data_IF_589578329194
#
_entry.id   IF_589578329194
#
_cell.length_a   1.000
_cell.length_b   1.000
_cell.length_c   1.000
_cell.angle_alpha   90.00
_cell.angle_beta   90.00
_cell.angle_gamma   90.00
#
_symmetry.space_group_name_H-M   'P 1'
#
loop_
_entity.id
_entity.type
_entity.pdbx_description
1 polymer ?
#
# COMPACT_ATOMS: atom_id res chain seq x y z
N UNK A 1 -8.41 17.83 -18.90
CA UNK A 1 -7.28 16.92 -18.70
C UNK A 1 -8.56 15.29 -18.17
N UNK A 2 -8.07 14.27 -18.68
CA UNK A 2 -9.01 13.05 -18.61
C UNK A 2 -8.52 12.47 -17.19
N UNK A 3 -9.41 12.62 -16.34
CA UNK A 3 -9.75 11.62 -14.80
C UNK A 3 -9.39 10.61 -15.19
N UNK A 4 -8.50 10.20 -14.65
CA UNK A 4 -8.39 8.73 -14.92
C UNK A 4 -8.99 7.72 -13.60
N UNK A 5 -9.75 6.64 -13.95
CA UNK A 5 -10.15 6.24 -12.86
C UNK A 5 -9.23 5.12 -12.10
N UNK A 6 -10.06 4.55 -10.97
CA UNK A 6 -9.05 4.01 -10.32
C UNK A 6 -8.71 2.78 -10.93
N UNK A 7 -7.55 2.04 -11.22
CA UNK A 7 -6.72 0.85 -11.71
C UNK A 7 -7.65 -0.61 -11.10
N UNK A 8 -7.75 -1.33 -11.22
CA UNK A 8 -7.96 -2.92 -10.76
C UNK A 8 -6.96 -4.05 -10.95
N UNK A 9 -7.16 -5.01 -10.40
CA UNK A 9 -5.80 -5.89 -11.07
C UNK A 9 -6.82 -6.21 -11.97
N UNK A 10 -7.60 -6.89 -12.30
CA UNK A 10 -8.83 -7.07 -13.23
C UNK A 10 -8.58 -6.88 -14.56
N UNK A 11 -8.72 -5.60 -14.43
CA UNK A 11 -8.58 -4.74 -15.54
C UNK A 11 -7.35 -4.36 -16.23
N UNK A 12 -5.90 -4.64 -15.26
CA UNK A 12 -5.12 -4.97 -16.12
C UNK A 12 -4.78 -6.60 -16.30
N UNK A 13 -5.63 -7.51 -15.93
CA UNK A 13 -5.66 -8.81 -16.70
C UNK A 13 -5.95 -8.44 -17.85
N UNK A 14 -7.39 -8.38 -18.12
CA UNK A 14 -7.97 -8.26 -19.37
C UNK A 14 -7.00 -7.83 -20.16
N UNK A 15 -6.09 -6.28 -19.85
CA UNK A 15 -5.12 -5.90 -21.14
C UNK A 15 -4.33 -6.62 -21.04
N UNK A 16 -3.59 -7.40 -20.78
CA UNK A 16 -2.56 -8.73 -20.72
C UNK A 16 -3.41 -9.19 -21.77
N UNK A 17 -4.52 -9.94 -21.62
CA UNK A 17 -5.04 -11.00 -22.23
C UNK A 17 -5.39 -10.16 -23.95
N UNK A 18 -5.51 -9.27 -24.01
CA UNK A 18 -5.78 -8.45 -25.03
C UNK A 18 -4.61 -8.10 -25.92
N UNK A 19 -3.42 -7.82 -25.19
CA UNK A 19 -2.06 -8.05 -25.66
C UNK A 19 -0.90 -9.15 -25.91
N UNK A 20 -2.39 -10.43 -25.41
CA UNK A 20 -1.71 -11.66 -26.01
C UNK A 20 -2.13 -12.15 -26.96
N UNK A 21 -3.51 -12.00 -27.25
CA UNK A 21 -4.35 -12.33 -28.47
C UNK A 21 -4.08 -11.54 -29.83
N UNK A 22 -3.40 -10.50 -29.58
CA UNK A 22 -2.77 -9.15 -30.49
C UNK A 22 -1.46 -9.47 -30.37
N UNK A 23 -0.52 -9.03 -31.47
CA UNK A 23 0.86 -9.02 -31.24
C UNK A 23 1.24 -7.55 -30.58
N UNK A 24 2.41 -7.67 -29.54
CA UNK A 24 2.91 -6.50 -29.35
C UNK A 24 2.40 -5.21 -29.77
N UNK A 25 3.10 -5.55 -31.23
CA UNK A 25 3.40 -4.00 -32.47
C UNK A 25 1.63 -3.56 -32.59
N UNK A 26 0.38 -4.92 -32.63
CA UNK A 26 -0.58 -4.43 -32.88
C UNK A 26 -1.48 -3.92 -31.80
N UNK A 27 -1.05 -4.30 -30.79
CA UNK A 27 -1.50 -3.94 -29.19
C UNK A 27 -1.58 -2.68 -29.10
N UNK A 28 -0.31 -1.75 -29.63
CA UNK A 28 0.41 -0.42 -29.49
C UNK A 28 -0.18 0.14 -30.37
N UNK A 29 0.03 -0.38 -31.68
CA UNK A 29 -0.79 0.41 -33.29
C UNK A 29 -2.57 0.78 -32.51
N UNK A 30 -3.29 -0.58 -32.56
CA UNK A 30 -4.83 -0.29 -31.99
C UNK A 30 -4.74 0.42 -30.97
N UNK A 31 -4.62 0.73 -30.09
CA UNK A 31 -4.71 1.37 -28.79
C UNK A 31 -3.83 2.93 -29.08
N UNK A 32 -2.80 3.29 -29.84
CA UNK A 32 -2.47 4.49 -30.08
C UNK A 32 -1.28 4.83 -29.14
N UNK A 33 -0.76 3.68 -28.59
CA UNK A 33 0.91 3.75 -27.87
C UNK A 33 1.61 3.66 -28.64
N UNK A 34 2.54 4.39 -29.24
CA UNK A 34 3.54 4.81 -29.72
C UNK A 34 4.70 3.72 -29.28
N UNK A 35 6.07 3.60 -30.20
CA UNK A 35 7.18 2.85 -30.25
C UNK A 35 8.19 3.51 -28.98
N UNK A 36 7.52 4.67 -28.44
CA UNK A 36 8.58 5.51 -27.81
C UNK A 36 8.08 5.53 -26.54
N UNK A 37 7.12 4.85 -26.11
CA UNK A 37 6.44 4.67 -24.49
C UNK A 37 6.23 3.04 -23.94
N UNK A 38 7.23 2.66 -24.55
CA UNK A 38 7.50 1.26 -24.07
C UNK A 38 8.67 0.78 -22.93
N UNK A 39 9.36 1.68 -22.55
CA UNK A 39 10.70 1.70 -21.81
C UNK A 39 10.10 1.21 -20.86
N UNK A 40 8.78 1.33 -19.75
CA UNK A 40 8.84 0.73 -18.94
C UNK A 40 7.74 -0.75 -19.02
N UNK A 41 8.30 -1.63 -18.46
CA UNK A 41 7.71 -3.08 -18.45
C UNK A 41 6.86 -3.89 -17.43
N UNK A 42 6.47 -4.75 -17.08
CA UNK A 42 5.52 -5.49 -16.50
C UNK A 42 6.04 -6.93 -16.69
N UNK A 43 6.20 -7.78 -15.74
CA UNK A 43 5.96 -8.97 -15.55
C UNK A 43 4.85 -9.77 -15.27
N UNK A 44 4.61 -10.61 -16.04
CA UNK A 44 3.25 -11.47 -16.13
C UNK A 44 3.25 -13.06 -16.22
N UNK A 45 3.37 -13.88 -15.36
CA UNK A 45 3.56 -15.82 -16.00
C UNK A 45 4.61 -15.53 -17.03
N UNK A 46 5.49 -14.88 -16.40
CA UNK A 46 7.61 -15.03 -16.89
C UNK A 46 7.32 -14.37 -18.57
N UNK A 47 6.31 -13.44 -18.90
CA UNK A 47 6.20 -13.12 -20.24
C UNK A 47 6.14 -11.84 -19.77
N UNK A 48 6.63 -9.94 -20.71
CA UNK A 48 6.96 -9.23 -20.05
C UNK A 48 5.64 -7.94 -21.12
N UNK A 49 5.18 -7.28 -20.47
CA UNK A 49 4.25 -6.26 -21.49
C UNK A 49 4.82 -4.79 -21.34
N UNK A 50 4.47 -3.76 -21.85
CA UNK A 50 4.02 -3.01 -22.19
C UNK A 50 3.59 -1.62 -20.87
N UNK A 51 4.23 -1.22 -19.92
CA UNK A 51 3.48 -1.17 -18.53
C UNK A 51 2.69 -0.03 -19.07
N UNK A 52 2.52 1.21 -19.72
CA UNK A 52 2.28 2.70 -20.04
C UNK A 52 1.02 1.75 -21.12
N UNK A 53 0.90 1.26 -21.95
CA UNK A 53 -0.48 0.74 -22.82
C UNK A 53 -1.28 -0.67 -22.21
N UNK A 54 -0.62 -1.11 -21.69
CA UNK A 54 -1.83 -2.32 -20.56
C UNK A 54 -1.87 -1.40 -19.26
N UNK A 55 -1.70 -0.47 -19.01
CA UNK A 55 -2.09 0.75 -17.61
C UNK A 55 -2.97 1.46 -18.56
N UNK A 56 -3.02 2.02 -19.79
CA UNK A 56 -4.12 3.02 -20.72
C UNK A 56 -5.18 2.28 -20.89
N UNK A 57 -5.07 0.70 -21.62
CA UNK A 57 -6.30 -0.09 -21.80
C UNK A 57 -7.22 -0.48 -20.20
N UNK A 58 -5.87 -0.93 -19.37
CA UNK A 58 -6.89 -0.99 -18.03
C UNK A 58 -7.98 -0.42 -17.88
N UNK A 59 -7.84 0.92 -18.10
CA UNK A 59 -8.66 2.35 -17.52
C UNK A 59 -10.08 2.06 -18.34
N UNK A 60 -9.90 1.78 -19.54
CA UNK A 60 -11.32 0.85 -20.23
C UNK A 60 -11.95 -0.22 -19.71
N UNK A 61 -11.47 -0.73 -19.11
CA UNK A 61 -11.97 -2.37 -18.62
C UNK A 61 -12.59 -2.14 -17.14
N UNK A 62 -12.09 -0.34 -16.90
CA UNK A 62 -12.75 -0.24 -15.30
C UNK A 62 -14.09 0.75 -15.98
N UNK A 63 -13.85 1.68 -16.66
CA UNK A 63 -15.30 2.20 -16.57
C UNK A 63 -15.38 2.84 -18.38
N UNK A 64 -14.56 1.93 -19.38
CA UNK A 64 -14.47 2.70 -20.61
C UNK A 64 -13.82 3.73 -20.81
N UNK A 65 -13.42 4.37 -20.13
CA UNK A 65 -12.22 5.38 -20.16
C UNK A 65 -11.27 5.35 -21.32
N UNK A 66 -11.48 5.87 -22.13
CA UNK A 66 -10.48 5.74 -23.42
C UNK A 66 -9.25 6.65 -23.03
N UNK A 67 -8.12 6.16 -22.98
CA UNK A 67 -7.16 6.62 -22.56
C UNK A 67 -5.64 6.35 -23.35
N UNK A 68 -5.13 7.50 -23.90
CA UNK A 68 -4.04 7.70 -25.01
C UNK A 68 -2.52 7.76 -24.56
N UNK A 69 -1.77 7.42 -25.47
CA UNK A 69 -0.34 8.03 -24.92
C UNK A 69 -0.15 9.55 -24.03
N UNK A 70 -0.81 10.73 -24.81
CA UNK A 70 -0.71 12.04 -24.57
C UNK A 70 -1.87 11.92 -22.85
N UNK A 71 -2.69 11.34 -22.82
CA UNK A 71 -3.53 11.55 -21.42
C UNK A 71 -2.25 10.89 -20.41
N UNK A 72 -1.30 9.93 -20.52
CA UNK A 72 -0.39 9.71 -19.51
C UNK A 72 0.81 10.21 -19.61
N UNK A 73 0.69 11.41 -20.13
CA UNK A 73 1.90 12.40 -20.28
C UNK A 73 2.41 12.74 -18.73
N UNK A 74 3.37 12.78 -17.98
CA UNK A 74 3.75 12.80 -16.79
C UNK A 74 3.29 11.46 -15.76
N UNK A 75 2.75 10.85 -16.38
CA UNK A 75 1.91 9.52 -15.30
C UNK A 75 2.95 8.09 -15.60
N UNK A 76 3.88 8.09 -14.76
CA UNK A 76 4.13 6.76 -13.89
C UNK A 76 3.64 5.41 -13.78
N UNK A 77 3.34 4.52 -15.01
CA UNK A 77 3.22 3.42 -15.19
C UNK A 77 2.89 2.15 -14.02
N UNK A 78 4.39 2.07 -13.71
CA UNK A 78 5.28 1.08 -12.69
C UNK A 78 4.47 1.10 -11.31
N UNK A 79 4.56 2.31 -11.09
CA UNK A 79 3.97 2.90 -9.58
C UNK A 79 2.59 2.36 -9.48
N UNK A 80 1.94 2.69 -10.64
CA UNK A 80 -0.11 2.36 -10.86
C UNK A 80 -0.10 0.89 -10.46
N UNK A 81 0.64 0.36 -11.49
CA UNK A 81 0.69 -1.23 -11.77
C UNK A 81 1.08 -1.98 -10.75
N UNK A 82 2.34 -1.87 -9.87
CA UNK A 82 2.33 -2.20 -8.46
C UNK A 82 1.37 -2.04 -7.56
N UNK A 83 0.67 -1.19 -7.49
CA UNK A 83 -0.97 -1.00 -6.55
C UNK A 83 -1.41 -2.33 -6.51
N UNK A 84 -1.56 -2.57 -7.80
CA UNK A 84 -2.38 -4.04 -8.11
C UNK A 84 -1.79 -5.10 -8.54
N UNK A 85 -0.60 -5.70 -8.37
CA UNK A 85 0.27 -6.78 -8.34
C UNK A 85 0.86 -6.78 -9.51
N UNK A 86 1.05 -5.60 -10.43
CA UNK A 86 2.22 -5.97 -11.36
C UNK A 86 3.71 -4.90 -11.71
N UNK A 87 5.03 -6.21 -11.80
CA UNK A 87 6.28 -5.18 -11.23
C UNK A 87 6.91 -5.18 -12.26
N UNK A 88 7.70 -4.84 -12.73
CA UNK A 88 8.49 -4.90 -13.83
C UNK A 88 9.31 -6.22 -13.29
N UNK A 89 9.97 -6.36 -14.60
CA UNK A 89 10.76 -8.14 -14.72
C UNK A 89 12.40 -7.94 -13.89
N UNK A 90 12.23 -9.03 -12.86
CA UNK A 90 13.05 -9.26 -12.20
C UNK A 90 14.48 -9.52 -13.14
N UNK A 91 15.43 -8.70 -13.33
CA UNK A 91 17.06 -8.55 -13.25
C UNK A 91 17.66 -9.07 -12.64
N UNK A 92 18.18 -9.95 -12.98
CA UNK A 92 19.31 -10.82 -12.78
C UNK A 92 20.11 -9.40 -12.14
N UNK A 93 20.80 -9.35 -10.79
CA UNK A 93 21.85 -8.25 -10.49
C UNK A 93 22.59 -8.32 -11.12
N UNK A 94 23.05 -7.06 -11.51
CA UNK A 94 24.59 -6.54 -11.91
C UNK A 94 24.73 -5.27 -11.27
N UNK A 95 25.71 -5.42 -10.51
CA UNK A 95 26.30 -4.13 -9.47
C UNK A 95 26.57 -3.10 -10.59
N UNK A 96 26.62 -1.73 -10.52
CA UNK A 96 27.28 -0.38 -11.50
C UNK A 96 26.62 0.73 -11.26
N UNK A 97 27.12 1.34 -10.17
CA UNK A 97 27.42 2.88 -9.40
C UNK A 97 27.24 4.02 -10.22
N UNK A 98 27.07 4.40 -9.05
CA UNK A 98 26.72 5.99 -8.71
C UNK A 98 25.55 7.13 -9.40
N UNK A 99 24.82 8.03 -8.20
CA UNK A 99 24.46 9.14 -7.94
C UNK A 99 23.96 10.22 -9.16
N UNK A 100 22.55 10.35 -8.42
CA UNK A 100 22.14 11.67 -8.59
C UNK A 100 20.98 11.91 -7.09
N UNK A 101 21.62 12.43 -6.05
CA UNK A 101 21.26 12.73 -4.82
C UNK A 101 20.17 14.01 -5.11
N UNK A 102 19.08 13.61 -4.47
CA UNK A 102 18.00 13.77 -4.50
C UNK A 102 17.27 13.95 -3.49
N UNK A 103 17.78 14.43 -1.95
CA UNK A 103 17.02 13.82 -0.93
C UNK A 103 15.90 14.43 -0.65
N UNK A 104 14.66 13.39 -0.60
CA UNK A 104 12.97 13.22 0.41
C UNK A 104 12.79 12.01 0.51
N UNK A 105 12.53 11.99 2.19
CA UNK A 105 12.32 11.06 2.74
C UNK A 105 11.55 9.59 1.78
N UNK A 106 13.00 8.47 1.93
CA UNK A 106 11.99 7.26 1.14
C UNK A 106 11.20 6.82 1.73
N UNK A 107 9.89 6.84 1.44
CA UNK A 107 9.30 5.47 2.35
C UNK A 107 9.22 3.76 1.68
N UNK A 108 9.87 3.05 2.95
CA UNK A 108 10.86 2.07 2.60
C UNK A 108 9.47 1.03 3.35
N UNK A 109 9.07 0.33 2.99
CA UNK A 109 8.29 -0.98 3.00
C UNK A 109 8.84 -1.96 3.50
N UNK A 110 9.34 -2.13 4.99
CA UNK A 110 9.83 -3.20 5.57
C UNK A 110 8.55 -4.76 5.91
N UNK A 111 9.56 -5.72 5.72
CA UNK A 111 8.40 -6.69 6.46
C UNK A 111 8.09 -6.59 7.92
N UNK A 112 7.00 -7.13 8.44
CA UNK A 112 6.92 -7.26 9.58
C UNK A 112 7.86 -8.06 10.91
N UNK A 113 8.97 -7.27 11.99
CA UNK A 113 9.45 -8.20 12.60
C UNK A 113 8.54 -9.34 13.18
N UNK A 114 9.20 -10.39 12.97
CA UNK A 114 8.53 -11.83 13.64
C UNK A 114 9.60 -11.74 14.82
N UNK A 115 9.03 -11.29 16.02
CA UNK A 115 9.72 -11.77 17.07
C UNK A 115 9.47 -13.00 17.35
N UNK A 116 10.09 -14.38 16.90
CA UNK A 116 10.39 -15.29 16.93
C UNK A 116 11.71 -15.02 17.87
N UNK A 117 12.26 -15.55 19.34
CA UNK A 117 13.42 -14.68 19.69
C UNK A 117 13.82 -15.72 19.40
N UNK A 118 15.53 -15.84 18.70
CA UNK A 118 16.55 -16.36 18.97
C UNK A 118 17.66 -15.37 19.30
N UNK A 119 18.41 -15.86 20.71
CA UNK A 119 19.01 -14.85 21.74
C UNK A 119 19.96 -13.81 21.06
N UNK A 120 19.20 -12.42 21.27
CA UNK A 120 20.62 -11.96 21.82
C UNK A 120 20.30 -11.14 23.28
N UNK A 121 21.80 -11.75 23.86
CA UNK A 121 21.89 -11.15 25.18
C UNK A 121 21.55 -9.68 25.38
N UNK A 122 21.31 -8.98 25.52
CA UNK A 122 20.93 -7.73 26.11
C UNK A 122 19.53 -8.09 27.00
N UNK A 123 19.42 -7.31 28.77
CA UNK A 123 18.19 -8.01 29.17
C UNK A 123 18.02 -6.90 29.03
N UNK A 124 16.21 -7.82 28.35
CA UNK A 124 14.80 -7.41 28.17
C UNK A 124 14.48 -6.44 29.31
N UNK A 125 14.82 -5.33 29.41
CA UNK A 125 13.79 -4.69 30.32
C UNK A 125 12.36 -5.28 30.21
N UNK A 126 11.89 -5.70 31.10
CA UNK A 126 10.40 -6.00 30.98
C UNK A 126 9.42 -4.36 30.77
N UNK A 127 8.74 -4.92 29.53
CA UNK A 127 7.98 -3.85 28.52
C UNK A 127 6.96 -3.88 29.75
N UNK A 128 6.26 -2.66 29.92
CA UNK A 128 5.33 -2.53 31.08
C UNK A 128 3.63 -2.97 30.23
N UNK A 129 3.09 -3.10 31.18
CA UNK A 129 1.16 -3.42 30.70
C UNK A 129 1.11 -3.39 29.52
N UNK A 130 1.15 -2.17 29.56
CA UNK A 130 0.61 -1.08 27.83
C UNK A 130 0.79 -1.79 26.74
N UNK A 131 2.75 -2.14 26.88
CA UNK A 131 3.23 -1.60 25.48
C UNK A 131 2.81 -3.67 25.10
N UNK A 132 2.58 -4.52 26.25
CA UNK A 132 2.38 -6.07 25.78
C UNK A 132 0.92 -6.26 25.29
N UNK A 133 -0.19 -4.94 25.85
CA UNK A 133 -1.37 -5.29 25.07
C UNK A 133 -1.12 -4.49 23.53
N UNK A 134 -0.35 -3.64 23.20
CA UNK A 134 -0.23 -2.89 21.96
C UNK A 134 0.41 -3.76 21.00
N UNK A 135 1.62 -4.69 21.83
CA UNK A 135 2.00 -5.95 20.62
C UNK A 135 1.07 -6.80 20.45
N UNK A 136 0.23 -7.31 21.39
CA UNK A 136 -0.79 -8.31 21.24
C UNK A 136 -1.28 -7.80 20.06
N UNK A 137 -2.48 -6.91 20.36
CA UNK A 137 -3.38 -6.34 19.21
C UNK A 137 -2.84 -5.82 17.90
N UNK A 138 -1.79 -5.22 18.02
CA UNK A 138 -0.97 -5.14 16.95
C UNK A 138 -0.84 -6.93 15.91
N UNK A 139 -0.13 -7.56 16.50
CA UNK A 139 0.13 -8.66 16.32
C UNK A 139 -1.22 -9.76 15.73
N UNK A 140 -2.54 -9.52 16.58
CA UNK A 140 -3.81 -10.29 16.04
C UNK A 140 -4.32 -9.19 14.98
N UNK A 141 -3.89 -8.27 14.46
CA UNK A 141 -4.18 -7.78 13.45
C UNK A 141 -3.95 -8.08 12.11
N UNK A 142 -2.61 -7.65 12.18
CA UNK A 142 -1.67 -8.42 11.03
C UNK A 142 -2.08 -9.89 10.80
N UNK A 143 -2.30 -10.73 12.08
CA UNK A 143 -2.90 -12.28 11.46
C UNK A 143 -3.86 -12.22 10.87
N UNK A 144 -5.10 -11.46 11.25
CA UNK A 144 -6.48 -11.26 10.80
C UNK A 144 -6.37 -11.04 9.13
N UNK A 145 -5.43 -9.45 8.74
CA UNK A 145 -4.88 -9.27 8.05
C UNK A 145 -4.37 -10.10 6.72
N UNK A 146 -3.47 -11.15 7.25
CA UNK A 146 -2.87 -11.54 6.49
C UNK A 146 -3.96 -13.24 6.00
N UNK A 147 -4.60 -13.64 7.05
CA UNK A 147 -5.78 -14.40 6.96
C UNK A 147 -6.89 -14.00 5.91
N UNK A 148 -6.92 -12.81 5.45
CA UNK A 148 -7.34 -12.26 4.74
C UNK A 148 -6.69 -12.01 3.43
N UNK A 149 -5.60 -12.58 3.16
CA UNK A 149 -4.20 -12.07 1.87
C UNK A 149 -4.15 -10.74 2.02
N UNK A 150 -3.97 -10.30 2.52
CA UNK A 150 -3.69 -8.95 2.59
C UNK A 150 -2.12 -9.28 2.81
N UNK A 151 -1.35 -8.47 2.22
CA UNK A 151 0.18 -7.73 2.15
C UNK A 151 0.64 -6.96 3.38
N UNK A 152 0.96 -7.67 4.48
CA UNK A 152 1.47 -6.53 5.48
C UNK A 152 2.77 -5.97 6.05
N UNK A 153 3.08 -4.97 6.24
CA UNK A 153 4.48 -4.12 6.89
C UNK A 153 4.99 -3.66 7.88
N UNK A 154 5.77 -2.80 7.61
CA UNK A 154 5.78 -1.31 8.92
C UNK A 154 6.48 -0.50 7.24
N UNK A 155 6.08 1.09 7.59
CA UNK A 155 7.19 1.91 7.09
C UNK A 155 8.26 2.54 7.66
N UNK A 156 9.21 2.48 7.75
CA UNK A 156 10.43 3.14 8.17
C UNK A 156 10.14 5.25 7.62
N UNK A 157 9.98 5.67 8.45
CA UNK A 157 10.00 7.22 8.38
C UNK A 157 10.25 8.00 8.70
N UNK A 158 11.08 8.50 8.48
CA UNK A 158 12.28 9.84 9.67
C UNK A 158 12.74 9.48 10.59
N UNK A 159 13.05 7.87 10.56
CA UNK A 159 14.14 7.47 11.94
C UNK A 159 13.06 6.34 13.35
N UNK A 160 11.25 6.31 12.49
CA UNK A 160 10.86 5.77 13.21
C UNK A 160 10.54 4.87 12.65
N UNK A 161 9.24 2.89 13.07
CA UNK A 161 8.82 2.49 12.69
C UNK A 161 7.46 2.89 12.69
N UNK A 162 6.63 3.09 11.63
CA UNK A 162 4.95 2.45 12.03
C UNK A 162 4.68 1.42 12.49
N UNK A 163 3.04 0.94 13.12
CA UNK A 163 3.03 0.19 13.87
C UNK A 163 2.27 -1.02 12.80
N UNK A 164 1.42 -0.81 11.68
CA UNK A 164 1.21 -1.29 10.73
C UNK A 164 0.61 -1.12 9.58
N UNK A 165 1.27 -1.65 8.21
CA UNK A 165 1.05 -0.93 6.91
C UNK A 165 0.59 -1.74 6.29
N UNK A 166 -0.69 -1.92 5.71
CA UNK A 166 -1.38 -2.91 4.61
C UNK A 166 -1.24 -2.15 3.27
N UNK A 167 -0.41 -2.79 2.63
CA UNK A 167 -0.07 -2.90 1.54
C UNK A 167 -1.15 -2.90 0.45
N UNK A 168 -1.56 -4.32 0.92
CA UNK A 168 -2.59 -4.28 -0.13
C UNK A 168 -3.93 -3.53 -0.43
N UNK A 169 -4.71 -2.90 0.87
CA UNK A 169 -5.75 -1.87 0.98
C UNK A 169 -5.00 -0.41 1.14
N UNK A 170 -3.84 -0.47 1.23
CA UNK A 170 -2.81 0.84 1.28
C UNK A 170 -3.37 1.85 2.46
N UNK A 171 -3.78 0.84 3.74
CA UNK A 171 -3.74 1.75 5.06
C UNK A 171 -2.74 1.75 5.90
N UNK A 172 -2.82 2.70 6.77
CA UNK A 172 -1.77 2.80 7.90
C UNK A 172 -2.64 2.89 9.33
N UNK A 173 -2.04 1.69 9.78
CA UNK A 173 -2.73 1.46 11.20
C UNK A 173 -1.64 1.95 12.47
N UNK A 174 -2.15 2.61 12.93
CA UNK A 174 -1.64 2.79 14.66
C UNK A 174 -2.57 2.40 15.88
N UNK A 175 -1.77 1.59 16.72
CA UNK A 175 -2.45 1.01 17.44
C UNK A 175 -1.74 1.18 18.97
N UNK A 176 -3.05 1.36 19.60
CA UNK A 176 -2.99 1.63 21.48
C UNK A 176 -3.73 0.71 21.91
N UNK A 177 -3.23 0.72 23.46
CA UNK A 177 -3.44 -0.24 24.33
C UNK A 177 -5.02 0.65 25.21
N UNK A 178 -5.08 1.46 25.08
CA UNK A 178 -6.40 2.58 26.02
C UNK A 178 -7.13 3.05 25.02
N UNK A 179 -8.63 3.00 25.25
CA UNK A 179 -9.48 3.64 24.64
C UNK A 179 -10.12 4.87 24.86
N UNK A 180 -9.52 5.71 26.08
CA UNK A 180 -9.49 7.04 26.44
C UNK A 180 -8.79 8.02 25.14
N UNK A 181 -9.73 9.55 25.46
CA UNK A 181 -9.14 11.12 24.82
C UNK A 181 -8.12 10.99 24.57
N UNK A 182 -6.96 10.59 25.24
CA UNK A 182 -5.63 11.28 25.30
C UNK A 182 -5.11 9.56 24.48
N UNK A 183 -5.60 8.45 24.41
CA UNK A 183 -4.43 7.50 23.55
C UNK A 183 -5.31 7.68 21.99
N UNK A 184 -6.01 7.89 21.64
CA UNK A 184 -7.34 8.18 20.36
C UNK A 184 -6.79 9.32 19.90
N UNK A 185 -6.34 10.37 20.58
CA UNK A 185 -5.84 12.13 20.26
C UNK A 185 -4.50 11.59 19.69
N UNK A 186 -3.67 11.00 20.67
CA UNK A 186 -2.28 10.54 20.10
C UNK A 186 -2.09 10.02 18.89
N UNK A 187 -2.77 8.62 18.58
CA UNK A 187 -3.09 7.75 17.43
C UNK A 187 -3.32 8.39 16.37
N UNK A 188 -4.25 9.82 16.56
CA UNK A 188 -4.74 10.52 15.41
C UNK A 188 -3.48 11.32 14.99
N UNK A 189 -2.41 12.62 15.68
CA UNK A 189 -1.37 12.81 15.96
C UNK A 189 -0.66 12.14 14.75
N UNK A 190 0.02 11.51 15.41
CA UNK A 190 0.73 10.39 14.35
C UNK A 190 0.42 10.08 13.58
N UNK A 191 -0.74 9.55 13.44
CA UNK A 191 -0.85 9.28 11.64
C UNK A 191 -0.82 10.19 10.52
N UNK A 192 -1.61 11.27 11.51
CA UNK A 192 -1.01 12.73 10.43
C UNK A 192 0.25 13.56 10.78
N UNK A 193 0.97 12.45 11.07
CA UNK A 193 2.78 13.08 11.03
C UNK A 193 3.25 12.30 10.32
N UNK A 194 2.37 10.88 10.23
CA UNK A 194 3.36 9.47 9.33
C UNK A 194 2.84 10.15 7.66
N UNK A 195 0.90 10.62 7.50
CA UNK A 195 0.84 10.87 6.52
C UNK A 195 1.76 11.87 5.24
N UNK A 196 2.19 12.80 6.11
CA UNK A 196 3.11 13.87 5.27
C UNK A 196 4.25 13.39 4.30
N UNK A 197 4.90 12.07 4.67
CA UNK A 197 5.99 11.41 4.29
C UNK A 197 5.03 10.90 3.10
N UNK A 198 3.75 10.61 2.35
CA UNK A 198 3.45 10.04 1.45
C UNK A 198 3.37 10.75 0.62
N UNK A 199 4.20 10.84 -0.45
CA UNK A 199 3.73 12.02 -1.29
C UNK A 199 3.07 11.40 -2.82
N UNK A 200 2.47 10.08 -2.81
CA UNK A 200 2.15 9.79 -4.06
C UNK A 200 0.56 9.23 -4.31
N UNK A 201 0.42 8.84 -2.65
CA UNK A 201 -1.01 7.87 -2.64
C UNK A 201 -0.80 8.23 -1.19
N UNK A 202 -1.64 9.10 -0.58
CA UNK A 202 -1.44 8.94 1.30
C UNK A 202 -2.39 7.70 1.60
N UNK A 203 -2.12 7.02 2.54
CA UNK A 203 -2.66 5.93 3.07
C UNK A 203 -4.17 6.14 3.71
N UNK A 204 -5.26 5.54 3.83
CA UNK A 204 -5.89 5.61 4.55
C UNK A 204 -5.31 5.31 6.37
N UNK A 205 -6.09 6.16 6.82
CA UNK A 205 -5.50 6.03 8.59
C UNK A 205 -6.58 5.72 9.14
N UNK A 206 -5.71 4.63 9.97
CA UNK A 206 -6.91 3.75 10.64
C UNK A 206 -6.37 3.78 12.33
N UNK A 207 -7.12 3.92 13.28
CA UNK A 207 -7.22 3.95 15.34
C UNK A 207 -6.96 2.84 15.45
N UNK A 208 -6.55 2.11 16.16
CA UNK A 208 -6.51 0.52 16.42
C UNK A 208 -6.67 0.74 17.72
N UNK A 209 -8.08 -0.03 18.39
CA UNK A 209 -8.24 0.46 20.05
C UNK A 209 -8.43 -1.40 20.63
N UNK A 210 -8.78 -1.48 22.12
CA UNK A 210 -8.79 -2.98 22.40
C UNK A 210 -10.20 -2.93 22.69
N UNK A 211 -10.74 -2.10 22.39
CA UNK A 211 -12.74 -2.35 22.35
C UNK A 211 -12.99 -0.97 22.02
N UNK A 212 -14.44 -0.43 22.27
CA UNK A 212 -15.22 0.31 21.43
C UNK A 212 -14.80 1.86 23.22
N UNK A 213 -14.97 2.58 22.37
CA UNK A 213 -13.91 3.98 22.97
C UNK A 213 -15.04 4.92 23.14
N UNK A 214 -16.85 4.89 23.13
CA UNK A 214 -17.95 5.37 23.31
C UNK A 214 -17.99 5.96 21.83
N UNK A 215 -19.81 6.70 21.89
CA UNK A 215 -19.73 7.28 20.50
C UNK A 215 -19.12 8.60 20.18
N UNK A 216 -18.60 9.34 21.36
CA UNK A 216 -17.95 10.64 20.77
C UNK A 216 -16.43 10.53 20.34
N UNK A 217 -15.83 9.56 21.03
CA UNK A 217 -14.69 9.54 20.80
C UNK A 217 -14.46 8.57 18.89
N UNK A 218 -15.69 8.04 18.75
CA UNK A 218 -16.07 7.32 17.29
C UNK A 218 -16.38 8.58 16.68
N UNK A 219 -17.45 9.73 16.68
CA UNK A 219 -17.38 10.82 16.35
C UNK A 219 -16.13 11.68 16.05
N UNK A 220 -15.29 11.63 16.95
CA UNK A 220 -13.47 12.31 16.84
C UNK A 220 -12.81 11.39 15.29
N UNK A 221 -12.71 10.43 15.51
CA UNK A 221 -12.19 9.45 14.21
C UNK A 221 -12.86 9.46 12.99
N UNK A 222 -14.10 9.76 13.23
CA UNK A 222 -14.83 9.69 11.66
C UNK A 222 -14.32 10.96 11.10
N UNK A 223 -14.83 12.01 11.88
CA UNK A 223 -14.88 13.48 11.68
C UNK A 223 -13.19 13.98 11.02
N UNK A 224 -12.37 13.20 11.36
CA UNK A 224 -11.16 13.29 10.73
C UNK A 224 -10.85 12.53 9.48
N UNK A 225 -11.41 11.31 8.75
CA UNK A 225 -12.00 10.98 7.72
C UNK A 225 -10.94 9.44 8.16
N UNK A 226 -10.94 9.42 9.44
CA UNK A 226 -10.17 7.84 10.34
C UNK A 226 -10.85 7.09 10.31
N UNK A 227 -10.51 5.40 10.01
CA UNK A 227 -11.31 4.48 10.37
C UNK A 227 -10.56 4.05 11.61
N UNK A 228 -11.83 3.60 12.33
CA UNK A 228 -11.67 2.94 13.87
C UNK A 228 -12.01 1.32 13.59
N UNK A 229 -10.69 0.43 13.99
CA UNK A 229 -10.61 -0.71 14.37
C UNK A 229 -10.67 -0.91 15.81
N UNK A 230 -11.49 -2.40 15.86
CA UNK A 230 -11.75 -2.62 17.01
C UNK A 230 -11.75 -4.29 17.11
N UNK A 231 -11.19 -5.55 18.21
CA UNK A 231 -11.54 -6.73 18.05
C UNK A 231 -13.02 -6.92 18.31
N UNK A 232 -13.42 -8.27 17.23
CA UNK A 232 -14.84 -8.58 17.20
C UNK A 232 -14.35 -10.33 16.59
N UNK A 233 -15.21 -10.90 17.33
CA UNK A 233 -15.09 -12.44 17.48
C UNK A 233 -13.39 -12.78 17.43
N UNK A 234 -13.39 -13.74 16.57
CA UNK A 234 -12.19 -14.03 16.21
C UNK A 234 -11.51 -13.62 15.21
N UNK A 235 -11.56 -12.23 14.92
CA UNK A 235 -10.90 -11.30 14.15
C UNK A 235 -11.17 -9.79 14.34
N UNK A 236 -11.24 -8.64 13.40
CA UNK A 236 -11.25 -7.39 13.76
C UNK A 236 -12.35 -6.66 12.80
N UNK A 237 -13.09 -5.68 13.56
CA UNK A 237 -14.35 -4.86 13.11
C UNK A 237 -13.78 -3.21 12.15
N UNK A 238 -14.28 -3.00 11.02
CA UNK A 238 -13.92 -1.45 10.51
C UNK A 238 -12.26 -1.11 9.65
N UNK A 239 -11.80 -2.81 9.03
CA UNK A 239 -11.22 -2.84 8.54
C UNK A 239 -12.11 -3.14 6.84
N UNK A 240 -10.88 -2.15 5.85
CA UNK A 240 -12.16 -1.86 4.29
C UNK A 240 -12.06 -3.65 4.05
N UNK A 241 -13.03 -3.38 3.18
CA UNK A 241 -13.53 -4.32 1.85
C UNK A 241 -12.49 -4.59 1.29
#
# INVERSE_FOLDING_TARGET
>A
MVQLPRLTGDAVLKSIRECDALTEAEFLARYKFGKQNIRNRIEHQGRTYPAKAVMGRAFFHVDETVVTAADLHGVRALPRLALVGFHPPQGDAVEGTHASTSGGPAVEVVPCEQNVADGFDTPARPAGTAARLEAGLMAGLQAHLRGLGHQVGRVHIAGMYTDTYDVTANVLYEVKAGIERKDVRMAIGQLFDYVRYFDKLPPRLAVVLPGDPGPDLRALVASVGMLLVTPEGDGFSGIPA
#
